data_IF_632057646109
#
_entry.id   IF_632057646109
#
_cell.length_a   1.000
_cell.length_b   1.000
_cell.length_c   1.000
_cell.angle_alpha   90.00
_cell.angle_beta   90.00
_cell.angle_gamma   90.00
#
_symmetry.space_group_name_H-M   'P 1'
#
loop_
_entity.id
_entity.type
_entity.pdbx_description
1 polymer ?
#
# COMPACT_ATOMS: atom_id res chain seq x y z
N UNK A 1 19.57 -16.96 -6.61
CA UNK A 1 17.93 -16.24 -6.44
C UNK A 1 17.48 -17.09 -8.00
N UNK A 2 16.16 -18.43 -7.28
CA UNK A 2 16.02 -19.10 -7.91
C UNK A 2 14.76 -18.07 -8.84
N UNK A 3 14.05 -18.63 -10.30
CA UNK A 3 13.03 -18.73 -10.92
C UNK A 3 11.84 -18.26 -10.09
N UNK A 4 11.56 -19.28 -9.11
CA UNK A 4 10.05 -19.20 -8.21
C UNK A 4 10.40 -17.64 -7.44
N UNK A 5 12.01 -17.27 -6.81
CA UNK A 5 11.69 -15.78 -6.21
C UNK A 5 11.70 -14.84 -7.22
N UNK A 6 12.50 -14.74 -8.27
CA UNK A 6 12.10 -14.22 -9.22
C UNK A 6 10.48 -13.66 -10.02
N UNK A 7 9.44 -15.25 -9.68
CA UNK A 7 8.48 -14.75 -10.22
C UNK A 7 7.30 -14.01 -8.61
N UNK A 8 8.10 -14.46 -7.19
CA UNK A 8 7.36 -14.39 -6.23
C UNK A 8 7.79 -12.52 -6.53
N UNK A 9 8.72 -12.05 -6.70
CA UNK A 9 8.95 -10.31 -6.69
C UNK A 9 8.22 -9.77 -7.52
N UNK A 10 8.15 -10.10 -8.87
CA UNK A 10 7.76 -9.95 -10.06
C UNK A 10 5.59 -9.45 -9.50
N UNK A 11 5.37 -10.81 -9.13
CA UNK A 11 3.97 -10.64 -8.92
C UNK A 11 3.47 -9.73 -7.38
N UNK A 12 4.51 -9.67 -6.43
CA UNK A 12 4.25 -9.08 -4.73
C UNK A 12 4.42 -7.50 -5.75
N UNK A 13 5.43 -7.21 -6.73
CA UNK A 13 5.08 -5.77 -7.15
C UNK A 13 3.65 -5.16 -8.05
N UNK A 14 3.48 -6.50 -8.97
CA UNK A 14 2.21 -6.44 -9.44
C UNK A 14 1.05 -6.29 -8.54
N UNK A 15 1.08 -7.02 -7.88
CA UNK A 15 -0.14 -6.43 -6.91
C UNK A 15 -0.09 -5.44 -5.98
N UNK A 16 1.03 -4.95 -5.38
CA UNK A 16 1.27 -3.63 -4.82
C UNK A 16 0.42 -2.49 -5.79
N UNK A 17 0.81 -2.99 -7.28
CA UNK A 17 0.92 -1.68 -8.20
C UNK A 17 -0.63 -1.48 -8.42
N UNK A 18 -1.57 -2.95 -8.61
CA UNK A 18 -3.10 -3.09 -8.80
C UNK A 18 -3.89 -2.49 -7.24
N UNK A 19 -3.01 -2.86 -6.38
CA UNK A 19 -4.00 -2.14 -5.22
C UNK A 19 -3.94 -0.63 -4.67
N UNK A 20 -2.48 0.07 -5.38
CA UNK A 20 -2.57 1.23 -5.39
C UNK A 20 -3.38 1.62 -6.46
N UNK A 21 -3.59 1.39 -7.80
CA UNK A 21 -4.63 1.80 -8.70
C UNK A 21 -5.99 1.50 -8.03
N UNK A 22 -6.53 0.85 -7.65
CA UNK A 22 -7.95 0.59 -7.43
C UNK A 22 -8.06 1.28 -6.06
N UNK A 23 -6.89 1.69 -5.50
CA UNK A 23 -6.75 2.61 -4.21
C UNK A 23 -7.31 4.06 -4.38
N UNK A 24 -6.73 4.18 -5.55
CA UNK A 24 -6.40 5.93 -6.17
C UNK A 24 -8.07 5.69 -6.82
N UNK A 25 -8.20 4.70 -7.36
CA UNK A 25 -9.47 4.98 -8.21
C UNK A 25 -10.85 4.95 -7.29
N UNK A 26 -10.70 4.48 -6.38
CA UNK A 26 -11.74 4.48 -5.35
C UNK A 26 -12.02 5.76 -4.66
N UNK A 27 -10.99 6.55 -4.12
CA UNK A 27 -10.88 7.76 -3.79
C UNK A 27 -11.13 9.04 -4.93
N UNK A 28 -10.62 8.31 -6.10
CA UNK A 28 -11.35 9.96 -6.80
C UNK A 28 -12.89 9.43 -7.08
N UNK A 29 -13.28 8.03 -6.96
CA UNK A 29 -14.51 7.77 -7.71
C UNK A 29 -15.95 8.51 -6.27
N UNK A 30 -15.41 8.25 -4.93
CA UNK A 30 -15.70 7.94 -3.77
C UNK A 30 -15.44 9.90 -3.53
N UNK A 31 -15.33 10.85 -4.11
CA UNK A 31 -14.54 12.03 -3.44
C UNK A 31 -15.71 13.04 -3.24
N UNK A 32 -17.02 12.73 -3.03
CA UNK A 32 -17.96 13.23 -2.67
C UNK A 32 -18.89 13.00 -1.69
N UNK A 33 -18.32 11.49 -1.12
CA UNK A 33 -18.73 11.00 -0.21
C UNK A 33 -18.22 11.05 1.27
N UNK A 34 -19.12 11.46 2.33
CA UNK A 34 -18.70 11.79 3.33
C UNK A 34 -17.44 11.54 4.20
N UNK A 35 -16.53 12.29 4.71
CA UNK A 35 -15.13 12.51 5.07
C UNK A 35 -14.66 11.60 5.73
N UNK A 36 -15.34 10.42 6.32
CA UNK A 36 -15.04 9.28 6.94
C UNK A 36 -15.00 8.14 5.79
N UNK A 37 -15.55 7.61 4.42
CA UNK A 37 -15.54 7.08 3.73
C UNK A 37 -14.00 7.22 2.52
N UNK A 38 -13.20 8.31 2.91
CA UNK A 38 -12.67 9.18 1.53
C UNK A 38 -11.38 8.24 2.45
N UNK A 39 -10.88 8.01 3.72
CA UNK A 39 -9.47 7.58 4.20
C UNK A 39 -9.62 6.17 4.45
N UNK A 40 -10.94 5.04 4.63
CA UNK A 40 -11.31 3.79 4.87
C UNK A 40 -9.99 3.38 4.01
N UNK A 41 -10.26 3.44 2.55
CA UNK A 41 -8.82 2.35 1.55
C UNK A 41 -7.38 2.97 1.83
N UNK A 42 -6.98 4.37 2.23
CA UNK A 42 -5.90 4.51 3.01
C UNK A 42 -5.07 3.44 4.35
N UNK A 43 -6.20 3.68 4.82
CA UNK A 43 -6.29 2.93 6.38
C UNK A 43 -6.06 1.47 6.12
N UNK A 44 -6.66 1.22 4.81
CA UNK A 44 -7.05 -1.16 4.75
C UNK A 44 -5.38 -1.14 4.55
N UNK A 45 -4.78 -0.33 3.54
CA UNK A 45 -3.53 -0.63 2.72
C UNK A 45 -2.69 -0.79 4.19
N UNK A 46 -2.52 0.85 4.64
CA UNK A 46 -1.90 0.80 5.53
C UNK A 46 -1.91 -0.23 6.47
N UNK A 47 -2.88 -0.76 6.58
CA UNK A 47 -2.97 -1.98 8.13
C UNK A 47 -2.35 -3.45 7.62
N UNK A 48 -2.68 -3.51 5.89
CA UNK A 48 -2.05 -4.37 4.92
C UNK A 48 -0.80 -4.39 5.40
N UNK A 49 -0.19 -3.58 4.67
CA UNK A 49 1.07 -3.11 4.97
C UNK A 49 2.28 -3.20 6.28
N UNK A 50 1.33 -2.63 7.34
CA UNK A 50 1.50 -2.95 8.58
C UNK A 50 1.69 -4.74 9.24
N UNK A 51 0.46 -4.90 9.18
CA UNK A 51 0.43 -6.63 8.94
C UNK A 51 2.18 -7.25 8.27
N UNK A 52 1.60 -6.90 7.38
CA UNK A 52 3.00 -7.54 6.21
C UNK A 52 4.48 -7.14 6.81
N UNK A 53 4.21 -5.86 7.50
CA UNK A 53 5.81 -5.62 8.08
C UNK A 53 5.97 -6.38 9.79
N UNK A 54 4.89 -6.71 10.11
CA UNK A 54 5.02 -6.94 11.93
C UNK A 54 5.20 -8.46 11.46
N UNK A 55 4.60 -9.39 10.54
CA UNK A 55 4.73 -10.61 10.05
C UNK A 55 6.62 -10.97 9.65
N UNK A 56 6.67 -9.94 8.84
CA UNK A 56 8.46 -10.10 8.33
C UNK A 56 9.10 -9.98 9.74
N UNK A 57 9.18 -9.15 10.38
CA UNK A 57 9.94 -9.34 11.61
C UNK A 57 9.70 -10.33 12.61
N UNK A 58 8.54 -10.89 12.64
CA UNK A 58 8.36 -12.50 13.48
C UNK A 58 8.64 -13.52 12.61
N UNK A 59 8.51 -13.66 11.07
CA UNK A 59 8.79 -14.89 10.70
C UNK A 59 10.43 -14.31 9.66
N UNK A 60 10.66 -13.42 9.63
CA UNK A 60 11.86 -13.51 8.65
C UNK A 60 12.97 -14.06 9.44
N UNK A 61 12.78 -13.87 10.77
CA UNK A 61 13.64 -14.53 11.44
C UNK A 61 14.41 -15.70 11.39
N UNK A 62 13.40 -16.50 10.66
CA UNK A 62 12.91 -18.07 10.50
C UNK A 62 13.59 -18.67 9.25
N UNK A 63 13.69 -17.75 8.34
CA UNK A 63 14.03 -18.09 6.79
C UNK A 63 15.27 -17.62 6.33
N UNK A 64 16.28 -18.25 5.98
CA UNK A 64 17.26 -18.04 5.30
C UNK A 64 17.30 -17.82 3.93
N UNK A 65 15.67 -17.74 3.70
CA UNK A 65 15.53 -17.44 1.77
C UNK A 65 15.60 -16.13 1.82
N UNK A 66 16.69 -15.40 0.94
CA UNK A 66 16.61 -14.07 0.47
C UNK A 66 15.87 -13.67 -0.26
N UNK A 67 15.95 -14.42 -1.21
CA UNK A 67 14.46 -14.08 -2.05
C UNK A 67 13.08 -13.61 -1.80
N UNK A 68 12.59 -14.01 -0.73
CA UNK A 68 11.51 -14.25 0.34
C UNK A 68 11.53 -13.00 0.69
N UNK A 69 12.22 -12.81 1.54
CA UNK A 69 12.65 -11.64 2.68
C UNK A 69 12.54 -10.17 2.07
N UNK A 70 13.33 -10.06 0.33
CA UNK A 70 13.37 -9.22 -0.49
C UNK A 70 12.51 -9.11 -0.92
N UNK A 71 10.74 -9.63 -1.63
CA UNK A 71 9.56 -9.78 -1.92
C UNK A 71 8.80 -9.26 -0.63
N UNK A 72 8.87 -9.55 0.33
CA UNK A 72 8.33 -9.00 1.34
C UNK A 72 8.58 -7.77 1.86
N UNK A 73 9.98 -7.44 1.83
CA UNK A 73 10.13 -5.83 1.97
C UNK A 73 9.70 -4.98 1.49
N UNK A 74 9.73 -5.49 -0.04
CA UNK A 74 9.24 -4.87 -1.32
C UNK A 74 7.49 -4.54 -0.78
N UNK A 75 6.73 -5.66 -0.27
CA UNK A 75 5.40 -5.87 -0.31
C UNK A 75 4.93 -4.73 1.20
N UNK A 76 5.61 -5.04 1.91
CA UNK A 76 4.96 -3.93 3.00
C UNK A 76 5.92 -2.73 2.85
N UNK A 77 6.67 -2.11 2.16
CA UNK A 77 6.92 -1.03 2.15
C UNK A 77 6.40 -0.35 0.93
N UNK A 78 5.88 -1.32 -0.23
CA UNK A 78 5.09 -0.52 -1.24
C UNK A 78 4.08 -0.58 -0.69
N UNK A 79 3.55 -1.27 0.17
CA UNK A 79 1.69 -0.70 0.39
C UNK A 79 2.12 0.38 2.09
N UNK A 80 2.59 0.69 2.33
CA UNK A 80 3.13 1.86 3.13
C UNK A 80 3.02 2.96 2.48
N UNK A 81 3.87 3.02 1.44
CA UNK A 81 4.36 4.03 0.51
C UNK A 81 3.02 4.37 -0.08
N UNK A 82 1.87 3.41 -0.30
CA UNK A 82 0.50 3.51 -1.15
C UNK A 82 -0.76 4.45 -0.42
N UNK A 83 -0.16 3.96 0.88
CA UNK A 83 -1.05 4.62 1.91
C UNK A 83 -1.22 5.69 1.92
N UNK A 84 0.18 6.43 2.39
CA UNK A 84 0.93 7.36 2.39
C UNK A 84 0.62 8.42 0.87
N UNK A 85 0.93 7.97 -0.10
CA UNK A 85 0.37 8.91 -1.27
C UNK A 85 -0.88 8.91 -1.26
N UNK A 86 -1.83 7.96 -0.73
CA UNK A 86 -3.16 7.85 -0.73
C UNK A 86 -3.99 9.27 0.02
N UNK A 87 -3.22 9.03 1.01
CA UNK A 87 -3.73 9.82 2.38
C UNK A 87 -3.09 11.50 2.33
N UNK A 88 -2.07 11.55 1.11
CA UNK A 88 -1.31 13.21 1.21
C UNK A 88 -2.46 13.63 -0.02
N UNK A 89 -2.84 12.82 -1.17
CA UNK A 89 -3.78 13.49 -2.38
C UNK A 89 -4.97 13.56 -1.77
N UNK A 90 -5.48 12.80 -0.57
CA UNK A 90 -6.60 12.92 0.45
C UNK A 90 -6.57 14.39 0.72
N UNK A 91 -5.29 14.49 1.41
CA UNK A 91 -5.17 16.06 2.05
C UNK A 91 -5.31 16.97 1.49
N UNK A 92 -4.16 16.90 0.29
CA UNK A 92 -4.38 17.57 -0.74
C UNK A 92 -5.40 18.72 -1.63
N UNK A 93 -6.14 17.27 -1.97
CA UNK A 93 -7.37 17.31 -2.56
C UNK A 93 -8.70 18.21 -1.41
N UNK A 94 -8.08 18.29 0.00
CA UNK A 94 -8.75 18.83 1.31
C UNK A 94 -8.86 20.64 0.67
N UNK A 95 -7.19 20.99 1.16
CA UNK A 95 -6.69 22.19 1.39
C UNK A 95 -7.16 22.78 0.26
N UNK A 96 -7.16 22.22 -1.01
CA UNK A 96 -7.79 23.52 -2.28
C UNK A 96 -9.24 23.88 -2.28
N UNK A 97 -10.28 22.80 -1.34
CA UNK A 97 -11.58 23.09 -1.45
C UNK A 97 -11.53 24.54 -0.43
N UNK A 98 -10.66 24.53 0.84
CA UNK A 98 -10.90 25.52 1.54
C UNK A 98 -10.60 27.30 1.00
N UNK A 99 -9.03 26.92 -0.06
CA UNK A 99 -8.89 28.39 -0.69
C UNK A 99 -9.89 28.57 -1.49
N UNK A 100 -10.94 27.53 -2.18
CA UNK A 100 -11.89 28.34 -3.09
C UNK A 100 -13.49 28.93 -2.28
N UNK A 101 -13.12 28.59 -1.03
CA UNK A 101 -14.15 28.93 -0.47
C UNK A 101 -13.91 30.84 0.80
#
# INVERSE_FOLDING_TARGET
MNLLGILAIIGSFLFVILSFIWGFIDIRKNRDQEKRKKYRVAAFLFTIGFILSVGYVLVAKRFDNIDLTISWMLLSSGFLISSAGIFATGLLSQQQNIDES
#
